data_IF_211748060005
#
_entry.id   IF_211748060005
#
_cell.length_a   1.000
_cell.length_b   1.000
_cell.length_c   1.000
_cell.angle_alpha   90.00
_cell.angle_beta   90.00
_cell.angle_gamma   90.00
#
_symmetry.space_group_name_H-M   'P 1'
#
loop_
_entity.id
_entity.type
_entity.pdbx_description
1 polymer ?
#
# COMPACT_ATOMS: atom_id res chain seq x y z
N UNK A 1 0.02 7.27 2.90
CA UNK A 1 1.49 5.78 3.23
C UNK A 1 0.99 4.93 4.00
N UNK A 2 1.70 4.07 4.00
CA UNK A 2 1.81 2.76 4.95
C UNK A 2 2.73 3.19 5.74
N UNK A 3 2.87 3.10 7.23
CA UNK A 3 3.87 2.84 8.04
C UNK A 3 4.02 1.18 8.72
N UNK A 4 5.20 0.61 8.78
CA UNK A 4 5.32 -0.13 10.12
C UNK A 4 5.54 0.67 11.24
N UNK A 5 4.66 -0.15 12.02
CA UNK A 5 3.79 0.53 13.27
C UNK A 5 4.26 -0.74 14.67
N UNK A 6 4.86 -0.29 15.83
CA UNK A 6 4.78 -0.48 17.05
C UNK A 6 4.35 0.06 18.19
N UNK A 7 3.56 -0.25 19.14
CA UNK A 7 2.84 0.13 20.61
C UNK A 7 3.54 -0.63 21.47
N UNK A 8 4.04 0.17 21.95
CA UNK A 8 4.63 -0.30 23.60
C UNK A 8 3.96 -1.29 24.22
N UNK A 9 3.99 -2.65 24.96
CA UNK A 9 3.65 -3.26 25.51
C UNK A 9 2.71 -4.48 24.49
N UNK A 10 2.71 -4.20 23.15
CA UNK A 10 2.28 -5.25 21.66
C UNK A 10 3.44 -5.85 21.29
N UNK A 11 3.04 -7.17 21.06
CA UNK A 11 4.33 -8.16 20.63
C UNK A 11 4.36 -8.19 19.21
N UNK A 12 3.11 -7.82 18.52
CA UNK A 12 3.00 -8.31 17.07
C UNK A 12 2.40 -6.94 16.45
N UNK A 13 4.01 -6.48 15.58
CA UNK A 13 3.94 -5.09 14.45
C UNK A 13 2.70 -4.71 13.70
N UNK A 14 2.01 -4.00 13.43
CA UNK A 14 1.35 -3.33 12.30
C UNK A 14 1.44 -2.33 11.35
N UNK A 15 0.72 -2.49 10.57
CA UNK A 15 0.99 -1.55 9.57
C UNK A 15 -0.10 -0.06 9.75
N UNK A 16 0.35 0.86 9.71
CA UNK A 16 -0.92 2.58 9.69
C UNK A 16 -0.93 2.63 8.81
N UNK A 17 -2.07 3.44 8.20
CA UNK A 17 -2.71 4.04 6.94
C UNK A 17 -2.22 5.41 7.69
N UNK A 18 -1.11 6.55 7.10
CA UNK A 18 -1.18 8.31 7.57
C UNK A 18 -0.68 8.60 6.80
N UNK A 19 -1.51 9.78 7.16
CA UNK A 19 -1.39 11.32 5.69
C UNK A 19 -0.22 12.30 6.62
N UNK A 20 0.70 12.69 5.42
CA UNK A 20 1.76 13.14 5.32
C UNK A 20 1.39 14.34 5.55
N UNK A 21 1.20 15.44 6.47
CA UNK A 21 0.95 16.75 6.94
C UNK A 21 1.95 17.43 5.62
N UNK A 22 3.35 17.38 5.78
CA UNK A 22 4.45 17.96 5.05
C UNK A 22 5.53 17.16 4.06
N UNK A 23 5.24 16.85 3.16
CA UNK A 23 6.28 15.55 1.97
C UNK A 23 7.89 15.81 2.33
N UNK A 24 7.86 16.99 2.69
CA UNK A 24 9.34 17.29 3.22
C UNK A 24 9.97 16.88 4.16
N UNK A 25 8.54 16.70 5.59
CA UNK A 25 8.95 16.69 6.64
C UNK A 25 8.46 14.77 7.26
N UNK A 26 9.42 13.98 6.97
CA UNK A 26 8.91 12.57 7.19
C UNK A 26 8.32 12.31 8.65
N UNK A 27 8.17 12.74 9.35
CA UNK A 27 7.80 12.82 10.93
C UNK A 27 6.79 13.40 11.20
N UNK A 28 5.93 14.17 10.41
CA UNK A 28 4.75 15.36 10.69
C UNK A 28 3.93 14.65 9.51
N UNK A 29 2.78 13.88 10.54
CA UNK A 29 2.06 12.77 10.20
C UNK A 29 0.75 12.61 10.82
N UNK A 30 0.16 12.51 10.50
CA UNK A 30 -1.29 12.23 11.09
C UNK A 30 -2.17 10.73 10.95
N UNK A 31 -2.90 9.93 11.24
CA UNK A 31 -2.51 8.80 11.78
C UNK A 31 -3.98 8.44 11.02
N UNK A 32 -4.43 8.18 9.76
CA UNK A 32 -5.85 8.12 9.43
C UNK A 32 -6.52 6.43 9.93
N UNK A 33 -5.59 5.37 9.54
CA UNK A 33 -6.27 4.10 9.92
C UNK A 33 -4.67 3.65 10.97
N UNK A 34 -5.30 3.07 12.52
CA UNK A 34 -4.23 3.02 13.25
C UNK A 34 -3.84 1.07 12.97
N UNK A 35 -4.98 0.50 12.45
CA UNK A 35 -4.49 -0.74 12.14
C UNK A 35 -5.09 -1.11 10.86
N UNK A 36 -4.19 -1.18 9.62
CA UNK A 36 -4.60 -2.22 8.90
C UNK A 36 -4.88 -3.19 8.77
N UNK A 37 -6.51 -3.81 8.48
CA UNK A 37 -6.55 -5.38 8.01
C UNK A 37 -6.61 -5.64 6.67
N UNK A 38 -5.90 -6.70 6.30
CA UNK A 38 -5.85 -7.04 5.04
C UNK A 38 -7.28 -7.69 4.41
N UNK A 39 -8.48 -7.91 4.88
CA UNK A 39 -9.99 -8.34 4.27
C UNK A 39 -10.53 -6.80 4.29
N UNK A 40 -10.87 -6.04 5.58
CA UNK A 40 -11.59 -5.02 5.29
C UNK A 40 -10.87 -3.35 5.03
N UNK A 41 -9.48 -3.52 5.05
CA UNK A 41 -8.90 -2.40 4.04
C UNK A 41 -8.10 -2.66 3.42
N UNK A 42 -8.24 -3.55 2.21
CA UNK A 42 -8.18 -4.25 0.85
C UNK A 42 -7.45 -2.75 0.17
N UNK A 43 -8.72 -2.01 0.37
CA UNK A 43 -9.20 -1.03 -0.80
C UNK A 43 -7.77 0.32 -1.00
N UNK A 44 -7.11 0.72 0.51
CA UNK A 44 -6.23 1.66 0.89
C UNK A 44 -4.85 0.49 1.08
N UNK A 45 -4.80 -0.52 1.38
CA UNK A 45 -3.36 -1.40 1.15
C UNK A 45 -3.10 -0.66 -0.54
N UNK A 46 -4.35 -1.34 -1.68
CA UNK A 46 -4.10 -1.52 -2.87
C UNK A 46 -3.79 0.13 -3.46
N UNK A 47 -4.50 1.61 -2.81
CA UNK A 47 -4.33 2.62 -2.92
C UNK A 47 -3.02 3.37 -2.95
N UNK A 48 -2.46 3.05 -1.54
CA UNK A 48 -1.39 3.80 -0.45
C UNK A 48 -0.13 3.08 -1.07
N UNK A 49 1.02 3.87 -1.08
CA UNK A 49 2.30 3.43 -0.99
C UNK A 49 3.15 2.92 0.44
N UNK A 50 3.98 2.63 0.49
CA UNK A 50 4.55 2.26 2.14
C UNK A 50 5.29 3.35 1.68
N UNK A 51 5.52 3.93 3.17
CA UNK A 51 7.14 4.75 3.43
C UNK A 51 8.21 3.69 3.24
N UNK A 52 9.45 4.71 2.51
CA UNK A 52 10.92 3.76 2.84
C UNK A 52 11.26 3.50 1.45
N UNK A 53 11.10 3.74 0.21
CA UNK A 53 10.82 3.68 -0.95
C UNK A 53 12.14 5.01 -1.52
N UNK A 54 12.12 6.02 -0.43
CA UNK A 54 13.64 6.97 -0.80
C UNK A 54 14.74 6.80 -1.02
N UNK A 55 15.19 7.16 -2.33
CA UNK A 55 16.54 7.23 -2.59
C UNK A 55 16.71 5.69 -3.01
N UNK A 56 15.68 4.74 -3.31
CA UNK A 56 15.99 3.32 -3.71
C UNK A 56 15.24 2.75 -5.12
N UNK A 57 16.21 3.75 -5.97
CA UNK A 57 16.19 3.47 -7.35
C UNK A 57 15.98 2.32 -7.87
N UNK A 58 16.69 0.70 -7.53
CA UNK A 58 16.62 -0.06 -8.09
C UNK A 58 14.99 -0.73 -7.07
N UNK A 59 14.45 -0.67 -6.62
CA UNK A 59 13.82 -0.87 -5.94
C UNK A 59 12.57 -0.44 -6.68
N UNK A 60 12.20 0.89 -7.30
CA UNK A 60 11.44 1.34 -7.89
C UNK A 60 11.36 0.54 -9.36
N UNK A 61 12.52 0.35 -9.88
CA UNK A 61 12.88 -0.40 -10.78
C UNK A 61 12.54 -1.66 -11.21
N UNK A 62 12.62 -2.77 -9.88
CA UNK A 62 12.08 -3.94 -9.90
C UNK A 62 10.26 -3.80 -10.12
N UNK A 63 9.88 -2.82 -9.03
CA UNK A 63 8.35 -2.73 -8.87
C UNK A 63 7.60 -2.29 -10.38
N UNK A 64 8.30 -1.29 -10.96
CA UNK A 64 7.66 -1.33 -12.35
C UNK A 64 7.77 -2.59 -13.21
N UNK A 65 8.74 -3.11 -13.42
CA UNK A 65 9.00 -4.06 -13.97
C UNK A 65 7.98 -4.70 -13.51
N UNK A 66 7.86 -5.96 -12.71
CA UNK A 66 6.88 -6.71 -11.49
C UNK A 66 5.28 -5.69 -12.52
N UNK A 67 5.13 -4.60 -12.46
CA UNK A 67 4.02 -3.77 -13.01
C UNK A 67 3.88 -3.97 -14.51
N UNK A 68 4.91 -4.19 -15.31
CA UNK A 68 4.63 -4.26 -17.10
C UNK A 68 4.22 -6.07 -17.11
N UNK A 69 4.86 -6.45 -16.31
CA UNK A 69 4.43 -8.23 -16.17
C UNK A 69 3.33 -8.79 -15.82
N UNK A 70 2.54 -8.14 -14.77
CA UNK A 70 1.72 -8.41 -13.88
C UNK A 70 0.49 -8.16 -14.21
N UNK A 71 0.21 -6.28 -14.94
CA UNK A 71 -0.41 -5.24 -14.68
C UNK A 71 -1.01 -4.83 -13.28
N UNK A 72 -0.17 -5.18 -12.17
CA UNK A 72 -0.52 -5.16 -10.45
C UNK A 72 0.88 -4.01 -9.89
N UNK A 73 0.68 -2.90 -9.60
CA UNK A 73 1.42 -1.74 -8.96
C UNK A 73 1.79 -2.44 -7.38
N UNK A 74 2.38 -3.57 -7.27
CA UNK A 74 2.81 -4.16 -6.01
C UNK A 74 3.95 -4.42 -5.79
N UNK A 75 4.69 -3.41 -4.80
CA UNK A 75 5.90 -3.80 -4.41
C UNK A 75 6.38 -4.97 -3.42
N UNK A 76 7.89 -5.30 -3.27
CA UNK A 76 8.39 -6.64 -2.97
C UNK A 76 7.82 -5.98 -1.58
N UNK A 77 7.97 -4.53 -0.92
CA UNK A 77 7.73 -4.59 0.59
C UNK A 77 5.97 -4.46 0.97
N UNK A 78 5.33 -4.64 -0.16
CA UNK A 78 3.70 -4.38 0.46
C UNK A 78 3.15 -6.19 0.31
N UNK A 79 4.39 -6.97 -0.71
CA UNK A 79 4.10 -8.52 -0.23
C UNK A 79 4.43 -8.85 1.15
N UNK A 80 5.45 -8.26 1.49
CA UNK A 80 6.51 -8.63 2.83
C UNK A 80 5.63 -8.11 3.80
N UNK A 81 4.45 -7.28 3.91
CA UNK A 81 3.42 -6.42 4.94
C UNK A 81 2.45 -7.15 4.98
N UNK A 82 1.87 -7.56 3.44
CA UNK A 82 0.59 -7.92 3.13
C UNK A 82 0.38 -9.29 2.32
N UNK A 83 1.33 -10.09 3.01
CA UNK A 83 0.94 -11.64 2.57
C UNK A 83 0.24 -12.45 2.25
N UNK A 84 -0.80 -12.55 2.65
CA UNK A 84 -2.21 -12.98 2.13
C UNK A 84 -2.84 -12.31 1.32
N UNK A 85 -2.38 -10.79 0.92
CA UNK A 85 -2.73 -10.43 -0.51
C UNK A 85 -2.47 -11.19 -2.01
N UNK A 86 -3.09 -11.93 -2.35
CA UNK A 86 -2.67 -11.92 -3.23
C UNK A 86 -2.70 -11.84 -5.07
N UNK A 87 -1.84 -12.06 -5.62
CA UNK A 87 -1.79 -11.22 -7.28
C UNK A 87 -3.31 -11.59 -8.25
N UNK A 88 -4.10 -12.37 -7.53
CA UNK A 88 -5.51 -12.88 -8.36
C UNK A 88 -6.42 -11.66 -7.70
N UNK A 89 -6.20 -11.68 -6.03
CA UNK A 89 -7.22 -10.50 -5.10
C UNK A 89 -6.76 -9.45 -5.95
N UNK A 90 -5.54 -9.14 -6.24
CA UNK A 90 -5.15 -7.58 -6.65
C UNK A 90 -5.46 -7.56 -7.90
N UNK A 91 -5.16 -8.55 -8.89
CA UNK A 91 -5.84 -7.97 -10.93
C UNK A 91 -7.32 -8.45 -10.15
N UNK A 92 -7.96 -8.77 -9.98
CA UNK A 92 -9.34 -8.74 -10.08
C UNK A 92 -9.72 -6.81 -9.22
N UNK A 93 -9.21 -6.53 -8.10
CA UNK A 93 -9.15 -5.16 -7.87
C UNK A 93 -8.62 -4.33 -8.69
N UNK A 94 -7.69 -4.06 -9.57
CA UNK A 94 -7.34 -3.34 -10.67
C UNK A 94 -8.08 -3.28 -12.01
N UNK A 95 -8.73 -4.21 -12.08
CA UNK A 95 -9.85 -4.14 -12.79
C UNK A 95 -11.04 -3.30 -12.98
N UNK A 96 -11.14 -3.70 -11.54
CA UNK A 96 -12.11 -2.96 -11.33
C UNK A 96 -12.52 -1.46 -11.01
N UNK A 97 -11.04 -0.81 -10.60
CA UNK A 97 -10.90 0.16 -10.34
C UNK A 97 -10.79 1.38 -12.36
N UNK A 98 -9.77 0.18 -13.07
CA UNK A 98 -9.73 0.30 -14.36
C UNK A 98 -11.09 0.34 -15.24
N UNK A 99 -12.33 -0.24 -14.39
CA UNK A 99 -13.77 0.47 -15.26
C UNK A 99 -14.35 1.75 -14.73
N UNK A 100 -14.31 2.50 -15.70
CA UNK A 100 -15.19 4.39 -15.96
C UNK A 100 -15.86 3.74 -15.33
N UNK A 101 -16.75 4.60 -14.06
CA UNK A 101 -17.90 4.61 -13.79
C UNK A 101 -18.56 4.85 -14.77
N UNK A 102 -19.83 4.05 -14.88
CA UNK A 102 -20.94 4.01 -15.66
C UNK A 102 -21.56 5.67 -15.30
N UNK A 103 -21.27 7.06 -16.17
CA UNK A 103 -22.10 7.22 -15.90
C UNK A 103 -23.66 7.51 -16.04
N UNK A 104 -24.35 6.61 -15.18
CA UNK A 104 -25.66 6.81 -15.18
C UNK A 104 -26.17 8.25 -15.57
N UNK A 105 -26.75 8.25 -17.27
CA UNK A 105 -27.02 9.31 -17.68
C UNK A 105 -28.54 9.68 -17.16
#
# INVERSE_FOLDING_TARGET
YLLFASQDGETTPFVSLVRLKDIYKSLDYEIVVQRLDEEGNLREIYAYNSLGMVGAAQKLQETLQDYAETGVLWSCEKRFLFPTVSSERLKRHARKIGKKPEIIS
#
